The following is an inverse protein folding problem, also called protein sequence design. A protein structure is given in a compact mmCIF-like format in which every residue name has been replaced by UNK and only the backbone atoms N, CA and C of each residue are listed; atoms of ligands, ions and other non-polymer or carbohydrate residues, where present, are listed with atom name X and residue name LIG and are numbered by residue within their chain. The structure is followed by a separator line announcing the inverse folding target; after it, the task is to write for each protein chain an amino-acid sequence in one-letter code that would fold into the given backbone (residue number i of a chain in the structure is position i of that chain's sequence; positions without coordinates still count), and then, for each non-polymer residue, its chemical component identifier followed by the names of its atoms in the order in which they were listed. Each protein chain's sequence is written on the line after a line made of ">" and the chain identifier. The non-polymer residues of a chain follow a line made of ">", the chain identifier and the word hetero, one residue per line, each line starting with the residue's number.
data_IF_200259133647
#
_entry.id   IF_200259133647
#
_cell.length_a   1.000
_cell.length_b   1.000
_cell.length_c   1.000
_cell.angle_alpha   90.00
_cell.angle_beta   90.00
_cell.angle_gamma   90.00
#
_symmetry.space_group_name_H-M   'P 1'
#
loop_
_entity.id
_entity.type
_entity.pdbx_description
1 polymer ?
#
# COMPACT_ATOMS: atom_id res chain seq x y z
N UNK A 1 22.13 -14.58 23.51
CA UNK A 1 21.47 -14.67 22.12
C UNK A 1 21.14 -15.67 21.57
N UNK A 2 20.17 -16.40 21.31
CA UNK A 2 20.12 -17.95 20.45
C UNK A 2 18.93 -17.36 19.52
N UNK A 3 19.33 -18.49 18.25
CA UNK A 3 18.32 -17.90 16.79
C UNK A 3 18.04 -19.51 16.92
N UNK A 4 16.55 -19.65 16.53
CA UNK A 4 15.29 -20.84 16.42
C UNK A 4 14.45 -20.33 15.24
N UNK A 5 13.88 -21.51 14.41
CA UNK A 5 12.26 -21.32 13.77
C UNK A 5 11.45 -21.37 15.23
N UNK A 6 10.67 -20.28 14.57
CA UNK A 6 9.23 -20.45 15.61
C UNK A 6 7.78 -20.67 14.71
N UNK A 7 6.79 -20.70 15.50
CA UNK A 7 5.29 -21.33 14.31
C UNK A 7 4.83 -20.23 13.71
N UNK A 8 3.85 -19.72 13.16
CA UNK A 8 3.62 -19.01 12.30
C UNK A 8 2.72 -18.72 13.75
N UNK A 9 2.34 -18.80 14.66
CA UNK A 9 1.19 -18.12 15.28
C UNK A 9 2.01 -17.41 16.52
N UNK A 10 2.89 -17.88 16.40
CA UNK A 10 3.70 -17.03 17.80
C UNK A 10 4.99 -16.05 16.97
N UNK A 11 5.03 -16.44 15.26
CA UNK A 11 5.61 -15.34 14.90
C UNK A 11 4.85 -14.08 14.47
N UNK A 12 3.08 -14.42 14.25
CA UNK A 12 2.46 -13.06 14.52
C UNK A 12 2.46 -12.18 15.49
N UNK A 13 2.03 -13.19 16.30
CA UNK A 13 1.84 -12.66 18.43
C UNK A 13 2.91 -11.73 18.26
N UNK A 14 4.33 -12.13 17.94
CA UNK A 14 5.23 -11.00 18.22
C UNK A 14 5.48 -10.16 17.42
N UNK A 15 5.61 -10.44 16.04
CA UNK A 15 5.41 -9.57 14.79
C UNK A 15 4.72 -8.25 15.31
N UNK A 16 3.68 -8.47 15.32
CA UNK A 16 2.08 -7.63 15.79
C UNK A 16 2.64 -6.69 17.06
N UNK A 17 3.25 -6.64 17.97
CA UNK A 17 4.25 -6.00 18.42
C UNK A 17 5.50 -5.10 18.27
N UNK A 18 5.59 -5.24 17.15
CA UNK A 18 6.73 -4.09 16.86
C UNK A 18 6.47 -3.58 16.18
N UNK A 19 7.77 -2.18 16.36
CA UNK A 19 6.91 -0.56 15.40
C UNK A 19 6.89 -0.87 14.12
N UNK A 20 7.47 -1.49 14.08
CA UNK A 20 8.21 -1.28 12.12
C UNK A 20 7.77 -2.78 11.85
N UNK A 21 6.58 -3.49 12.27
CA UNK A 21 5.66 -4.33 11.70
C UNK A 21 4.72 -4.39 10.44
N UNK A 22 5.00 -4.79 9.29
CA UNK A 22 3.81 -4.91 8.41
C UNK A 22 3.13 -5.59 8.26
N UNK A 23 2.70 -6.54 7.17
CA UNK A 23 1.77 -7.42 6.46
C UNK A 23 2.86 -8.26 5.79
N UNK A 24 4.03 -7.82 5.62
CA UNK A 24 4.81 -8.74 4.73
C UNK A 24 5.86 -9.36 5.46
N UNK A 25 5.93 -8.79 6.51
CA UNK A 25 6.52 -9.58 8.09
C UNK A 25 5.30 -10.35 8.51
N UNK A 26 4.66 -11.39 8.11
CA UNK A 26 3.20 -12.29 8.76
C UNK A 26 3.43 -13.58 7.86
N UNK A 27 3.04 -14.72 8.74
CA UNK A 27 2.62 -15.76 8.15
C UNK A 27 0.96 -15.81 6.55
N UNK A 28 0.61 -14.80 6.96
CA UNK A 28 -0.57 -14.60 6.16
C UNK A 28 -0.01 -14.05 4.71
N UNK A 29 1.13 -13.40 4.76
CA UNK A 29 2.06 -12.69 3.58
C UNK A 29 2.81 -14.08 2.96
N UNK A 30 3.62 -14.36 3.78
CA UNK A 30 4.25 -16.04 3.69
C UNK A 30 3.40 -16.74 2.93
N UNK A 31 2.27 -17.25 3.90
CA UNK A 31 1.50 -18.53 3.02
C UNK A 31 0.88 -17.85 1.38
N UNK A 32 0.99 -16.65 1.55
CA UNK A 32 0.74 -16.37 0.04
C UNK A 32 1.83 -16.55 -1.18
N UNK A 33 3.38 -16.14 -1.07
CA UNK A 33 4.67 -16.19 -1.37
C UNK A 33 4.69 -17.52 -1.94
N UNK A 34 4.27 -18.40 -0.90
CA UNK A 34 4.48 -20.27 -0.72
C UNK A 34 3.66 -20.57 -2.24
N UNK A 35 2.35 -19.81 -2.12
CA UNK A 35 1.89 -20.32 -3.46
C UNK A 35 2.07 -19.68 -4.54
N UNK A 36 2.87 -18.97 -4.71
CA UNK A 36 4.08 -18.38 -5.53
C UNK A 36 5.61 -19.36 -5.96
N UNK A 37 5.70 -20.28 -5.04
CA UNK A 37 6.78 -21.38 -4.98
C UNK A 37 8.07 -20.85 -4.02
N UNK A 38 7.81 -20.11 -3.58
CA UNK A 38 8.63 -19.81 -2.21
C UNK A 38 8.52 -21.28 -1.10
N UNK A 39 9.69 -21.25 -0.17
CA UNK A 39 9.18 -21.77 1.00
C UNK A 39 9.83 -20.87 2.06
N UNK A 40 8.81 -20.93 3.13
CA UNK A 40 8.80 -19.66 3.99
C UNK A 40 9.45 -20.04 5.35
N UNK A 41 9.77 -19.63 6.35
CA UNK A 41 10.49 -19.91 7.28
C UNK A 41 10.64 -19.10 8.48
N UNK A 42 10.22 -18.88 9.46
CA UNK A 42 10.40 -17.77 10.64
C UNK A 42 10.78 -17.92 11.25
N UNK A 43 11.69 -17.03 11.96
CA UNK A 43 13.30 -16.83 12.60
C UNK A 43 12.66 -15.99 13.72
N UNK A 44 13.42 -16.46 15.05
CA UNK A 44 13.53 -15.92 16.19
C UNK A 44 14.80 -15.77 16.50
N UNK A 45 15.05 -14.64 17.17
CA UNK A 45 16.02 -14.43 18.26
C UNK A 45 16.11 -13.91 19.31
N UNK A 46 16.13 -14.72 20.56
CA UNK A 46 16.01 -14.62 21.82
C UNK A 46 16.82 -14.48 22.49
N UNK A 47 17.09 -13.51 23.78
CA UNK A 47 18.05 -13.60 24.64
C UNK A 47 18.61 -15.13 25.55
N UNK A 48 18.55 -14.67 26.87
CA UNK A 48 19.07 -16.02 28.01
C UNK A 48 17.14 -16.07 28.92
N UNK A 49 17.04 -15.22 28.61
CA UNK A 49 15.70 -15.33 29.30
C UNK A 49 14.32 -15.41 28.78
N UNK A 50 14.17 -15.52 27.21
CA UNK A 50 13.82 -15.75 26.33
C UNK A 50 13.02 -14.64 25.73
N UNK A 51 13.64 -13.59 26.01
CA UNK A 51 12.97 -12.14 25.30
C UNK A 51 13.43 -12.28 23.93
N UNK A 52 12.12 -11.63 23.37
CA UNK A 52 12.67 -11.54 21.52
C UNK A 52 12.88 -10.18 21.36
N UNK A 53 14.03 -10.35 20.65
CA UNK A 53 15.59 -9.29 20.33
C UNK A 53 15.38 -8.74 18.85
N UNK A 54 15.00 -9.98 18.05
CA UNK A 54 14.48 -9.66 16.53
C UNK A 54 13.93 -10.81 16.07
N UNK A 55 13.56 -10.51 14.95
CA UNK A 55 12.42 -11.63 14.10
C UNK A 55 12.82 -11.32 12.39
N UNK A 56 12.02 -12.33 11.70
CA UNK A 56 12.08 -12.44 10.10
C UNK A 56 11.51 -12.93 9.91
N UNK A 57 10.78 -12.88 8.73
CA UNK A 57 9.89 -13.82 7.92
C UNK A 57 10.72 -14.08 6.77
N UNK A 58 11.15 -15.52 6.68
CA UNK A 58 12.22 -15.48 5.23
C UNK A 58 11.62 -16.22 4.22
N UNK A 59 11.51 -16.02 3.21
CA UNK A 59 10.99 -16.07 1.84
C UNK A 59 12.12 -16.47 0.98
N UNK A 60 12.20 -18.38 0.90
CA UNK A 60 13.42 -18.77 0.15
C UNK A 60 13.31 -18.86 -1.07
N UNK A 61 13.49 -19.09 -2.50
CA UNK A 61 13.49 -19.03 -3.75
C UNK A 61 15.10 -20.13 -4.37
N UNK A 62 14.26 -20.69 -4.92
CA UNK A 62 15.50 -22.02 -5.33
C UNK A 62 16.12 -20.77 -6.65
N UNK A 63 17.29 -20.91 -6.57
CA UNK A 63 17.84 -20.11 -7.83
C UNK A 63 17.49 -20.81 -8.92
N UNK A 64 16.94 -21.84 -9.62
CA UNK A 64 16.63 -22.89 -10.50
C UNK A 64 16.41 -24.13 -10.56
N UNK A 65 15.32 -24.91 -11.50
CA UNK A 65 14.77 -25.79 -10.95
C UNK A 65 15.83 -27.04 -10.43
N UNK A 66 17.43 -27.05 -10.96
CA UNK A 66 18.47 -28.18 -11.00
C UNK A 66 19.14 -27.47 -9.94
N UNK A 67 19.07 -26.24 -8.80
CA UNK A 67 19.61 -25.73 -8.04
C UNK A 67 19.77 -26.48 -7.04
N UNK A 68 20.31 -27.19 -5.73
CA UNK A 68 19.91 -27.26 -4.52
C UNK A 68 20.13 -25.70 -3.56
N UNK A 69 20.38 -24.60 -3.92
CA UNK A 69 20.87 -23.56 -3.24
C UNK A 69 19.57 -22.36 -3.64
N UNK A 70 19.22 -21.56 -2.78
CA UNK A 70 18.20 -20.68 -2.60
C UNK A 70 18.75 -19.29 -2.10
N UNK A 71 17.96 -18.54 -2.79
CA UNK A 71 18.26 -16.95 -2.52
C UNK A 71 16.63 -17.11 -1.38
N UNK A 72 17.60 -16.18 -0.30
CA UNK A 72 16.19 -15.85 0.66
C UNK A 72 16.09 -14.19 0.55
N UNK A 73 14.55 -13.59 0.85
CA UNK A 73 14.40 -12.87 0.93
C UNK A 73 13.63 -12.39 2.15
N UNK A 74 13.98 -11.76 3.19
CA UNK A 74 13.70 -10.98 4.48
C UNK A 74 12.44 -9.26 3.59
N UNK A 75 11.09 -9.51 3.63
CA UNK A 75 10.82 -8.57 2.76
C UNK A 75 9.83 -7.47 4.28
N UNK A 76 10.46 -6.30 3.54
CA UNK A 76 10.27 -5.25 5.09
C UNK A 76 10.99 -5.54 6.63
N UNK A 77 12.51 -6.26 6.01
CA UNK A 77 12.88 -6.90 7.52
C UNK A 77 14.10 -6.79 7.16
N UNK A 78 14.84 -7.34 8.16
CA UNK A 78 14.58 -7.78 9.72
C UNK A 78 13.60 -6.64 10.97
N UNK A 79 13.01 -7.61 11.65
CA UNK A 79 12.24 -6.55 12.99
C UNK A 79 13.32 -6.78 13.64
N UNK A 80 13.88 -5.93 13.88
CA UNK A 80 15.54 -5.28 14.89
C UNK A 80 15.46 -3.99 15.16
N UNK A 81 15.95 -3.57 16.30
CA UNK A 81 16.49 -2.50 16.16
C UNK A 81 18.04 -2.25 15.50
N UNK A 82 17.92 -1.04 14.53
CA UNK A 82 18.75 -1.00 13.64
C UNK A 82 19.77 -0.13 14.00
N UNK A 83 19.49 0.47 15.27
CA UNK A 83 20.20 1.51 16.30
C UNK A 83 21.43 0.97 17.17
N UNK A 84 21.08 -0.49 17.51
CA UNK A 84 21.90 -0.93 18.36
C UNK A 84 23.32 -2.14 17.43
N UNK A 85 24.19 -1.48 17.11
CA UNK A 85 25.12 -2.13 16.57
C UNK A 85 25.52 -3.30 16.88
N UNK A 86 25.61 -3.68 18.47
CA UNK A 86 26.42 -4.76 18.97
C UNK A 86 25.20 -6.00 18.73
N UNK A 87 23.87 -5.36 19.29
CA UNK A 87 22.98 -6.15 18.90
C UNK A 87 22.49 -7.13 17.33
N UNK A 88 22.68 -6.04 16.31
CA UNK A 88 22.36 -6.58 15.26
C UNK A 88 23.82 -7.38 14.43
N UNK A 89 25.00 -6.94 14.82
CA UNK A 89 26.12 -7.90 14.85
C UNK A 89 25.98 -9.34 15.07
N UNK A 90 25.36 -9.48 16.40
CA UNK A 90 25.49 -10.63 17.25
C UNK A 90 24.64 -11.54 16.23
N UNK A 91 22.92 -10.88 15.97
CA UNK A 91 21.90 -11.56 15.15
C UNK A 91 22.37 -11.81 13.89
N UNK A 92 23.46 -11.11 12.97
CA UNK A 92 24.13 -10.88 11.57
C UNK A 92 24.79 -12.13 11.49
N UNK A 93 25.47 -13.18 12.41
CA UNK A 93 26.28 -13.98 12.75
C UNK A 93 25.59 -14.80 12.79
N UNK A 94 24.25 -15.04 13.70
CA UNK A 94 23.77 -16.21 13.41
C UNK A 94 22.61 -16.49 12.27
N UNK A 95 22.61 -15.75 11.82
CA UNK A 95 22.17 -15.37 10.79
C UNK A 95 22.42 -15.96 9.89
N UNK A 96 24.04 -15.41 9.15
CA UNK A 96 24.36 -16.24 8.29
C UNK A 96 24.74 -17.44 8.46
N UNK A 97 25.06 -17.94 9.73
CA UNK A 97 25.21 -19.54 10.17
C UNK A 97 23.78 -20.21 9.98
N UNK A 98 23.00 -20.06 10.18
CA UNK A 98 21.98 -20.52 9.53
C UNK A 98 21.41 -20.63 8.10
N UNK A 99 21.90 -19.30 7.58
CA UNK A 99 21.62 -19.04 6.27
C UNK A 99 22.18 -20.41 5.19
N UNK A 100 23.48 -20.63 5.84
CA UNK A 100 24.20 -21.74 5.40
C UNK A 100 24.03 -22.90 5.36
N UNK A 101 23.73 -23.62 6.46
CA UNK A 101 23.12 -24.59 6.73
C UNK A 101 21.46 -24.77 5.41
N UNK A 102 20.55 -23.50 5.31
CA UNK A 102 19.59 -23.51 4.59
C UNK A 102 19.84 -23.87 2.83
N UNK A 103 21.59 -23.75 2.91
CA UNK A 103 22.03 -23.34 1.43
C UNK A 103 21.47 -22.37 0.79
N UNK A 104 21.27 -21.50 1.49
CA UNK A 104 21.59 -20.14 1.11
C UNK A 104 22.68 -19.44 0.36
N UNK A 105 22.35 -18.94 -0.79
CA UNK A 105 23.59 -17.94 -1.31
C UNK A 105 24.11 -16.82 -1.28
N UNK A 106 22.21 -16.24 -1.62
CA UNK A 106 22.70 -15.18 -1.42
C UNK A 106 21.16 -14.45 -0.36
N UNK A 107 20.91 -13.43 0.76
CA UNK A 107 20.21 -13.19 1.52
C UNK A 107 19.86 -11.73 0.78
N UNK A 108 18.54 -11.45 0.74
CA UNK A 108 18.00 -9.97 0.25
C UNK A 108 17.05 -9.41 1.73
N UNK A 109 17.30 -8.17 2.10
CA UNK A 109 16.67 -7.46 3.02
C UNK A 109 16.12 -6.42 2.53
N UNK A 110 15.27 -5.89 3.49
CA UNK A 110 14.54 -4.46 2.93
C UNK A 110 14.12 -3.46 3.88
N UNK A 111 15.64 -2.92 4.98
CA UNK A 111 14.94 -2.33 6.25
C UNK A 111 14.27 -0.83 6.01
N UNK A 112 12.79 -1.04 7.08
CA UNK A 112 12.05 -0.39 7.62
C UNK A 112 12.77 1.19 7.63
N UNK A 113 14.11 1.18 7.58
CA UNK A 113 15.15 2.37 7.90
C UNK A 113 15.14 3.53 7.00
N UNK A 114 14.91 4.65 7.66
CA UNK A 114 15.20 6.13 6.98
C UNK A 114 16.25 6.16 5.96
N UNK A 115 16.38 6.73 4.59
CA UNK A 115 17.61 6.39 3.82
C UNK A 115 18.79 7.46 4.77
N UNK A 116 18.59 8.73 5.49
CA UNK A 116 19.07 9.29 6.07
C UNK A 116 20.14 8.98 7.98
N UNK A 117 19.34 7.43 7.72
CA UNK A 117 19.95 6.79 9.05
C UNK A 117 21.73 6.06 8.49
N UNK A 118 22.57 7.21 8.62
CA UNK A 118 23.86 6.90 7.96
C UNK A 118 24.60 5.63 8.55
N UNK A 119 24.01 5.84 10.31
CA UNK A 119 24.32 4.49 10.98
C UNK A 119 24.15 3.29 10.49
N UNK A 120 22.86 3.01 10.52
CA UNK A 120 22.57 1.58 10.03
C UNK A 120 22.55 1.20 8.43
N UNK A 121 23.47 2.69 7.63
CA UNK A 121 23.67 2.18 5.93
C UNK A 121 25.39 1.55 6.70
N UNK A 122 25.91 2.24 7.10
CA UNK A 122 27.18 2.09 7.22
C UNK A 122 27.52 0.58 8.14
N UNK A 123 26.91 0.48 9.34
CA UNK A 123 26.69 -0.55 10.08
C UNK A 123 26.38 -1.86 9.10
N UNK A 124 25.33 -1.74 8.08
CA UNK A 124 25.52 -2.45 6.58
C UNK A 124 26.34 -3.45 6.10
N UNK A 125 27.15 -1.92 5.94
CA UNK A 125 28.28 -1.71 4.91
C UNK A 125 29.36 -2.52 5.05
N UNK A 126 29.58 -2.51 6.53
CA UNK A 126 30.84 -3.38 7.88
C UNK A 126 30.97 -4.74 7.53
N UNK A 127 29.22 -5.21 7.42
CA UNK A 127 28.62 -6.59 7.82
C UNK A 127 28.99 -7.16 6.48
N UNK A 128 28.86 -6.49 5.26
CA UNK A 128 29.61 -6.90 3.99
C UNK A 128 28.07 -7.18 3.11
N UNK A 129 27.03 -6.28 3.54
CA UNK A 129 25.35 -5.84 2.65
C UNK A 129 26.26 -5.17 1.45
N UNK A 130 25.41 -5.39 0.84
CA UNK A 130 25.59 -4.62 -0.53
C UNK A 130 24.50 -3.80 -1.42
N UNK A 131 24.05 -2.36 -1.55
CA UNK A 131 23.04 -1.65 -2.04
C UNK A 131 22.39 -2.05 -3.33
N UNK A 132 21.40 -3.04 -3.43
CA UNK A 132 20.80 -3.37 -4.73
C UNK A 132 20.35 -2.31 -5.05
N UNK A 133 19.00 -1.40 -5.08
CA UNK A 133 18.09 -0.26 -5.43
C UNK A 133 17.90 0.19 -4.23
N UNK A 134 17.38 1.63 -4.35
CA UNK A 134 16.69 2.14 -3.62
C UNK A 134 15.12 1.86 -3.18
N UNK A 135 14.70 2.07 -2.33
CA UNK A 135 13.17 2.07 -2.06
C UNK A 135 12.30 3.50 -1.73
N UNK A 136 10.92 3.19 -2.26
CA UNK A 136 10.63 4.20 -1.89
C UNK A 136 9.15 4.22 -1.30
N UNK A 137 8.91 4.56 -0.09
CA UNK A 137 7.38 4.33 0.53
C UNK A 137 6.42 5.69 0.21
N UNK A 138 5.30 5.16 -0.21
CA UNK A 138 4.24 6.58 -0.28
C UNK A 138 3.35 6.07 1.01
N UNK A 139 3.44 7.40 1.96
CA UNK A 139 2.70 7.81 3.13
C UNK A 139 1.85 8.61 3.49
N UNK A 140 0.34 8.69 4.01
CA UNK A 140 -0.45 9.26 4.02
C UNK A 140 -0.46 9.58 5.91
N UNK A 141 -0.68 10.70 6.31
CA UNK A 141 -1.04 11.11 7.92
C UNK A 141 -2.91 10.48 7.82
N UNK A 142 -3.17 10.07 8.48
CA UNK A 142 -4.66 9.69 8.28
C UNK A 142 -4.51 10.89 9.35
N UNK A 143 -4.64 11.66 10.26
CA UNK A 143 -4.48 12.85 10.72
C UNK A 143 -4.74 14.52 9.78
N UNK A 144 -3.95 14.44 8.92
CA UNK A 144 -3.69 15.70 8.02
C UNK A 144 -4.97 15.19 7.28
N UNK A 145 -6.03 15.08 7.15
CA UNK A 145 -6.80 14.67 6.02
C UNK A 145 -7.43 15.77 5.68
N UNK A 146 -6.89 16.00 4.51
CA UNK A 146 -7.74 17.30 3.51
C UNK A 146 -9.29 16.94 2.69
N UNK A 147 -9.88 17.68 3.69
CA UNK A 147 -11.54 17.98 2.84
C UNK A 147 -11.10 18.14 1.57
N UNK A 148 -10.76 17.87 1.04
CA UNK A 148 -10.44 18.23 -0.65
C UNK A 148 -11.27 17.96 -1.10
N UNK A 149 -12.22 18.71 -2.05
CA UNK A 149 -14.03 18.93 -2.44
C UNK A 149 -13.59 17.80 -3.75
N UNK A 150 -13.89 16.27 -3.99
CA UNK A 150 -15.01 16.25 -4.73
C UNK A 150 -15.53 16.96 -5.36
N UNK A 151 -15.77 16.52 -6.52
CA UNK A 151 -16.22 17.28 -7.62
C UNK A 151 -17.63 17.67 -6.98
N UNK A 152 -18.25 19.03 -6.90
CA UNK A 152 -19.73 18.82 -6.29
C UNK A 152 -20.96 18.30 -7.36
N UNK A 153 -20.32 17.89 -8.17
CA UNK A 153 -21.55 17.55 -9.55
C UNK A 153 -21.21 16.19 -9.78
N UNK A 154 -20.14 15.15 -9.00
CA UNK A 154 -20.08 14.05 -8.77
C UNK A 154 -20.55 13.27 -7.72
N UNK A 155 -21.27 12.47 -7.39
CA UNK A 155 -21.90 12.01 -6.26
C UNK A 155 -21.26 10.45 -6.32
N UNK A 156 -20.25 10.42 -5.47
CA UNK A 156 -19.60 9.31 -5.07
C UNK A 156 -19.87 8.49 -4.33
N UNK A 157 -20.24 7.23 -3.76
CA UNK A 157 -20.06 6.65 -2.77
C UNK A 157 -18.94 5.51 -2.42
N UNK A 158 -18.30 5.57 -1.18
CA UNK A 158 -17.41 4.54 -0.91
C UNK A 158 -17.96 3.72 -0.32
N UNK A 159 -18.04 2.36 -0.52
CA UNK A 159 -18.37 0.93 0.24
C UNK A 159 -16.93 -0.11 0.96
N UNK A 160 -17.21 -0.40 1.57
CA UNK A 160 -16.21 -1.34 2.20
C UNK A 160 -16.55 -2.60 1.92
N UNK A 161 -15.42 -4.19 1.91
CA UNK A 161 -16.33 -5.20 1.55
C UNK A 161 -14.85 -6.08 1.97
N UNK A 162 -14.77 -7.09 2.08
CA UNK A 162 -14.25 -8.33 2.54
C UNK A 162 -14.13 -9.48 1.59
N UNK A 163 -13.99 -9.01 0.12
CA UNK A 163 -14.03 -9.75 -0.97
C UNK A 163 -13.49 -9.26 -1.37
N UNK A 164 -12.73 -10.32 -3.11
CA UNK A 164 -11.93 -9.79 -3.78
C UNK A 164 -13.16 -9.62 -5.21
N UNK A 165 -14.28 -9.71 -5.21
CA UNK A 165 -15.49 -9.69 -6.24
C UNK A 165 -15.52 -8.73 -7.35
N UNK A 166 -15.54 -7.15 -7.01
CA UNK A 166 -14.92 -6.37 -7.52
C UNK A 166 -13.75 -6.26 -8.05
N UNK A 167 -12.24 -6.51 -8.02
CA UNK A 167 -11.56 -6.88 -8.22
C UNK A 167 -11.57 -7.85 -9.41
N UNK A 168 -12.13 -9.30 -8.93
CA UNK A 168 -12.12 -9.77 -9.98
C UNK A 168 -13.27 -9.43 -11.38
N UNK A 169 -14.13 -8.39 -11.48
CA UNK A 169 -14.77 -7.70 -12.26
C UNK A 169 -13.97 -6.80 -13.06
N UNK A 170 -13.12 -6.27 -12.55
CA UNK A 170 -12.19 -4.68 -12.96
C UNK A 170 -10.86 -5.41 -13.26
N UNK A 171 -10.34 -6.49 -13.05
CA UNK A 171 -8.90 -7.04 -13.65
C UNK A 171 -9.13 -7.64 -14.19
N UNK A 172 -7.90 -6.70 -16.09
CA UNK A 172 -7.93 -7.24 -17.38
C UNK A 172 -7.02 -8.19 -17.62
N UNK A 173 -5.59 -8.69 -16.82
CA UNK A 173 -5.06 -9.56 -17.09
C UNK A 173 -5.10 -10.97 -16.28
N UNK A 174 -4.45 -12.01 -16.87
CA UNK A 174 -3.96 -12.90 -15.82
C UNK A 174 -3.24 -12.66 -15.00
N UNK A 175 -2.14 -11.56 -14.69
CA UNK A 175 -1.46 -11.33 -13.56
C UNK A 175 -2.02 -10.43 -12.58
N UNK A 176 -2.78 -9.70 -12.85
CA UNK A 176 -3.59 -9.06 -11.97
C UNK A 176 -4.59 -9.90 -11.27
N UNK A 177 -5.22 -11.25 -11.89
CA UNK A 177 -5.80 -12.35 -11.68
C UNK A 177 -5.78 -12.80 -10.27
N UNK A 178 -4.12 -13.18 -10.64
CA UNK A 178 -3.13 -14.29 -10.16
C UNK A 178 -2.65 -13.50 -8.81
N UNK A 179 -2.74 -11.84 -8.75
CA UNK A 179 -2.01 -11.16 -7.32
C UNK A 179 -3.45 -11.07 -6.86
N UNK A 180 -4.68 -11.28 -7.17
CA UNK A 180 -5.92 -11.22 -6.52
C UNK A 180 -6.45 -12.50 -5.28
N UNK A 181 -5.22 -13.51 -5.43
CA UNK A 181 -5.24 -14.82 -5.18
C UNK A 181 -4.98 -14.51 -3.44
N UNK A 182 -4.18 -13.25 -3.02
CA UNK A 182 -3.87 -12.55 -1.99
C UNK A 182 -5.22 -12.20 -0.64
N UNK A 183 -5.95 -12.28 -1.05
CA UNK A 183 -7.22 -12.00 -0.11
C UNK A 183 -7.57 -13.71 0.53
N UNK A 184 -7.39 -14.89 -0.26
CA UNK A 184 -7.38 -15.99 0.25
C UNK A 184 -6.82 -16.57 1.21
N UNK A 185 -5.07 -15.55 1.34
CA UNK A 185 -4.18 -15.55 2.78
C UNK A 185 -5.00 -14.50 3.72
N UNK A 186 -4.55 -13.89 3.15
CA UNK A 186 -5.11 -12.30 4.20
C UNK A 186 -6.21 -12.04 5.16
N UNK A 187 -7.55 -13.09 4.38
CA UNK A 187 -8.16 -13.19 5.39
C UNK A 187 -9.07 -11.71 5.89
N UNK A 188 -9.40 -11.77 7.37
CA UNK A 188 -9.59 -10.60 7.68
C UNK A 188 -9.01 -9.75 8.08
N UNK A 189 -7.70 -10.07 7.75
CA UNK A 189 -6.69 -8.72 7.55
C UNK A 189 -7.06 -8.14 6.32
N UNK A 190 -7.50 -8.19 5.31
CA UNK A 190 -8.00 -7.23 4.26
C UNK A 190 -9.35 -6.81 3.42
N UNK A 191 -9.15 -5.59 3.55
CA UNK A 191 -10.34 -4.69 3.07
C UNK A 191 -10.32 -4.36 1.74
N UNK A 192 -11.35 -4.10 1.37
CA UNK A 192 -11.32 -3.13 -0.55
C UNK A 192 -12.19 -2.05 -0.29
N UNK A 193 -11.84 -1.19 -0.18
CA UNK A 193 -12.76 0.17 -0.58
C UNK A 193 -13.21 0.31 -1.87
N UNK A 194 -14.35 0.27 -2.22
CA UNK A 194 -14.69 0.74 -3.77
C UNK A 194 -15.42 2.02 -3.70
N UNK A 195 -14.57 3.17 -4.72
CA UNK A 195 -15.85 4.14 -5.19
C UNK A 195 -16.29 3.87 -6.24
N UNK A 196 -17.98 4.09 -6.37
CA UNK A 196 -18.74 4.05 -7.71
C UNK A 196 -19.78 5.49 -7.42
N UNK A 197 -19.63 5.58 -8.56
CA UNK A 197 -20.70 6.88 -8.90
C UNK A 197 -22.20 6.89 -8.73
N UNK A 198 -23.19 7.63 -8.36
CA UNK A 198 -24.38 7.78 -8.02
C UNK A 198 -24.97 8.89 -9.45
N UNK A 199 -24.75 8.26 -10.33
CA UNK A 199 -24.97 8.32 -11.45
C UNK A 199 -26.36 9.15 -11.96
N UNK A 200 -27.42 9.39 -11.31
CA UNK A 200 -28.91 9.79 -11.46
C UNK A 200 -28.22 11.20 -10.23
N UNK A 201 -27.91 11.15 -9.04
CA UNK A 201 -27.44 12.51 -8.56
C UNK A 201 -26.54 13.21 -8.91
N UNK A 202 -25.52 12.67 -9.45
CA UNK A 202 -24.62 13.35 -10.49
C UNK A 202 -24.89 14.15 -11.96
N UNK A 203 -25.87 13.38 -12.57
CA UNK A 203 -26.65 13.98 -13.59
C UNK A 203 -27.22 15.01 -13.35
N UNK A 204 -28.28 14.90 -11.96
CA UNK A 204 -29.02 16.09 -11.74
C UNK A 204 -28.41 16.82 -11.10
N UNK A 205 -27.00 16.82 -10.45
CA UNK A 205 -25.94 18.17 -10.06
C UNK A 205 -25.94 18.65 -11.23
N UNK A 206 -24.83 18.05 -12.19
CA UNK A 206 -24.39 18.66 -13.23
C UNK A 206 -25.91 19.56 -13.79
N UNK A 207 -26.80 19.31 -14.10
CA UNK A 207 -27.99 19.89 -14.95
C UNK A 207 -28.29 21.26 -14.13
N UNK A 208 -28.25 21.37 -12.68
CA UNK A 208 -28.72 22.16 -11.79
C UNK A 208 -27.40 23.14 -11.90
N UNK A 209 -26.36 22.62 -11.84
CA UNK A 209 -25.29 23.80 -12.27
C UNK A 209 -25.59 24.48 -13.76
N UNK A 210 -25.88 23.52 -14.35
CA UNK A 210 -25.05 24.54 -15.83
C UNK A 210 -26.19 25.37 -15.83
N UNK A 211 -27.46 24.82 -15.22
CA UNK A 211 -28.57 25.88 -15.50
C UNK A 211 -28.67 26.96 -14.57
N UNK A 212 -27.85 27.32 -13.54
CA UNK A 212 -27.53 27.96 -12.61
C UNK A 212 -26.77 29.32 -13.37
N UNK A 213 -25.10 28.67 -14.26
CA UNK A 213 -24.42 28.79 -14.91
C UNK A 213 -24.83 29.65 -16.23
N UNK A 214 -25.93 29.18 -16.88
CA UNK A 214 -26.56 29.64 -17.61
C UNK A 214 -27.28 30.79 -17.63
N UNK A 215 -28.05 31.36 -16.49
CA UNK A 215 -28.91 32.10 -16.00
C UNK A 215 -27.92 33.37 -16.00
N UNK A 216 -26.82 33.12 -15.11
CA UNK A 216 -25.97 34.20 -15.19
C UNK A 216 -25.70 34.77 -16.02
N UNK A 217 -24.94 34.31 -16.70
CA UNK A 217 -24.04 34.12 -18.40
C UNK A 217 -25.40 34.97 -19.04
N UNK A 218 -26.88 34.55 -19.33
CA UNK A 218 -27.93 35.44 -19.93
C UNK A 218 -28.26 36.66 -18.91
N UNK A 219 -28.26 36.65 -17.52
CA UNK A 219 -28.47 38.07 -17.44
C UNK A 219 -27.32 38.94 -17.14
N UNK A 220 -26.07 38.58 -17.14
CA UNK A 220 -24.55 39.40 -17.45
C UNK A 220 -24.03 40.19 -18.90
N UNK A 221 -24.42 38.62 -19.80
CA UNK A 221 -23.52 39.25 -21.08
C UNK A 221 -23.56 40.02 -21.61
N UNK A 222 -24.29 41.66 -21.46
CA UNK A 222 -24.05 42.67 -22.18
C UNK A 222 -23.09 43.40 -21.12
N UNK A 223 -22.85 42.78 -19.97
CA UNK A 223 -22.05 43.72 -19.03
C UNK A 223 -20.47 43.47 -18.58
N UNK A 224 -19.73 44.44 -19.44
CA UNK A 224 -18.23 44.45 -19.77
C UNK A 224 -17.89 44.32 -18.49
N UNK A 225 -18.64 44.77 -16.95
CA UNK A 225 -18.14 44.24 -15.28
C UNK A 225 -17.81 42.82 -15.44
N UNK A 226 -18.41 41.91 -15.96
CA UNK A 226 -18.92 40.15 -15.61
C UNK A 226 -18.06 39.73 -17.10
N UNK A 227 -17.52 40.16 -17.69
CA UNK A 227 -17.03 39.13 -19.16
C UNK A 227 -16.09 37.97 -18.72
N UNK A 228 -15.23 38.51 -17.56
CA UNK A 228 -14.74 37.37 -16.41
C UNK A 228 -15.04 36.00 -16.53
N UNK A 229 -16.06 36.73 -15.37
CA UNK A 229 -17.00 35.98 -14.85
C UNK A 229 -18.49 35.21 -15.63
N UNK A 230 -18.60 35.47 -17.12
CA UNK A 230 -19.53 34.88 -17.99
C UNK A 230 -18.94 33.68 -19.20
N UNK A 231 -16.91 34.59 -18.77
CA UNK A 231 -16.10 33.60 -19.52
C UNK A 231 -16.13 31.94 -19.05
N UNK A 232 -15.90 31.96 -17.33
CA UNK A 232 -15.38 31.26 -16.68
C UNK A 232 -16.88 29.97 -16.51
N UNK A 233 -17.73 30.80 -16.26
CA UNK A 233 -19.15 30.23 -16.26
C UNK A 233 -19.41 29.41 -18.02
N UNK A 234 -19.03 29.90 -19.01
CA UNK A 234 -18.82 29.48 -20.60
C UNK A 234 -18.26 27.97 -20.34
N UNK A 235 -16.79 27.71 -19.85
CA UNK A 235 -15.75 27.18 -19.69
C UNK A 235 -16.61 26.25 -18.43
N UNK A 236 -16.65 26.19 -17.47
CA UNK A 236 -17.10 25.22 -16.87
C UNK A 236 -18.31 24.74 -17.05
N UNK A 237 -19.63 25.17 -17.85
CA UNK A 237 -20.30 24.47 -18.68
C UNK A 237 -19.94 23.30 -19.55
N UNK A 238 -18.94 23.99 -20.26
CA UNK A 238 -18.54 22.83 -21.12
C UNK A 238 -17.67 21.96 -20.49
N UNK A 239 -16.81 22.24 -19.19
CA UNK A 239 -16.55 21.10 -18.53
C UNK A 239 -17.43 20.12 -17.78
N UNK A 240 -18.99 20.50 -17.44
CA UNK A 240 -19.67 19.88 -17.32
C UNK A 240 -20.44 18.73 -17.87
N UNK A 241 -20.54 19.54 -19.55
CA UNK A 241 -21.12 18.76 -20.66
C UNK A 241 -20.41 17.32 -20.81
N UNK A 242 -18.77 17.73 -20.98
CA UNK A 242 -17.31 16.27 -20.72
C UNK A 242 -17.78 15.60 -19.81
N UNK A 243 -18.24 15.79 -18.69
CA UNK A 243 -18.34 15.17 -16.90
C UNK A 243 -19.96 14.43 -17.46
N UNK A 244 -20.91 14.96 -17.56
CA UNK A 244 -22.29 14.50 -17.82
C UNK A 244 -22.02 13.10 -19.30
N UNK A 245 -21.35 13.59 -20.23
CA UNK A 245 -21.07 12.65 -20.75
C UNK A 245 -20.54 11.53 -20.75
N UNK A 246 -19.24 11.67 -19.98
CA UNK A 246 -18.44 10.89 -19.63
C UNK A 246 -19.55 9.50 -18.46
N UNK A 247 -20.21 10.48 -17.58
CA UNK A 247 -21.13 9.41 -16.91
C UNK A 247 -22.13 8.43 -17.52
N UNK A 248 -22.48 9.27 -18.78
CA UNK A 248 -23.78 8.73 -19.26
C UNK A 248 -23.09 7.08 -20.25
N UNK A 249 -21.74 7.26 -20.31
CA UNK A 249 -21.55 5.84 -21.11
C UNK A 249 -21.06 4.73 -20.24
N UNK A 250 -21.35 5.16 -18.50
CA UNK A 250 -21.64 4.21 -17.73
C UNK A 250 -22.97 3.19 -17.50
N UNK A 251 -23.17 2.06 -16.99
CA UNK A 251 -24.11 1.57 -16.37
C UNK A 251 -24.55 2.05 -15.23
N UNK A 252 -25.94 2.27 -14.88
CA UNK A 252 -26.55 2.82 -13.38
C UNK A 252 -25.03 2.41 -12.49
N UNK A 253 -24.95 3.23 -11.50
CA UNK A 253 -23.81 3.20 -10.29
C UNK A 253 -22.56 2.54 -10.28
N UNK A 254 -22.22 2.31 -11.41
CA UNK A 254 -20.75 1.94 -11.83
C UNK A 254 -19.37 2.14 -11.00
N UNK A 255 -19.00 0.47 -10.64
CA UNK A 255 -17.34 0.77 -9.88
C UNK A 255 -16.75 1.02 -10.58
N UNK A 256 -15.86 2.54 -9.96
CA UNK A 256 -14.85 3.11 -11.21
C UNK A 256 -13.37 2.83 -10.20
N UNK A 257 -13.45 3.09 -9.11
CA UNK A 257 -12.25 2.78 -8.33
C UNK A 257 -11.76 1.51 -7.16
N UNK A 258 -10.89 1.10 -7.03
CA UNK A 258 -11.09 0.54 -5.39
C UNK A 258 -9.77 0.15 -5.43
N UNK A 259 -9.14 -0.07 -3.56
CA UNK A 259 -8.22 -0.25 -3.18
C UNK A 259 -8.21 -1.26 -2.32
N UNK A 260 -7.47 -2.32 -2.19
CA UNK A 260 -7.40 -3.29 -1.70
C UNK A 260 -6.37 -2.33 -0.13
N UNK A 261 -6.65 -2.79 1.17
CA UNK A 261 -5.54 -2.30 1.85
C UNK A 261 -6.03 -3.54 2.45
N UNK A 262 -4.26 -3.69 3.31
CA UNK A 262 -4.39 -4.47 4.59
C UNK A 262 -3.88 -3.84 6.06
N UNK A 263 -4.65 -4.44 7.37
CA UNK A 263 -4.35 -3.80 8.29
C UNK A 263 -3.73 -5.30 9.13
N UNK A 264 -2.43 -4.49 9.82
CA UNK A 264 -1.24 -5.21 10.60
C UNK A 264 -0.86 -4.42 11.76
N UNK A 265 -1.17 -5.02 12.82
CA UNK A 265 -0.74 -3.96 14.23
C UNK A 265 -1.42 -2.63 13.72
N UNK A 266 -0.67 -1.57 14.19
CA UNK A 266 -0.48 0.02 14.35
C UNK A 266 -0.63 0.62 12.80
N UNK A 267 -0.18 -0.42 11.66
CA UNK A 267 -0.41 0.13 10.37
C UNK A 267 -1.68 -0.37 9.11
N UNK A 268 -1.66 0.60 8.32
CA UNK A 268 -2.72 0.30 7.52
C UNK A 268 -1.60 0.54 5.98
N UNK A 269 -1.61 -0.57 5.20
CA UNK A 269 -1.35 -0.52 3.77
C UNK A 269 -1.94 -0.88 2.99
N UNK A 270 -1.51 -0.09 1.86
CA UNK A 270 -2.35 -0.12 0.50
C UNK A 270 -1.55 -1.18 -0.44
N UNK A 271 -1.93 -2.82 -0.41
CA UNK A 271 -1.14 -3.75 -1.46
C UNK A 271 -1.71 -3.31 -3.05
N UNK A 272 -2.79 -2.80 -3.54
CA UNK A 272 -3.04 -3.00 -4.84
C UNK A 272 -4.21 -1.62 -4.64
N UNK A 273 -4.39 -1.66 -6.41
CA UNK A 273 -5.15 -0.31 -6.61
C UNK A 273 -5.79 -0.79 -7.72
N UNK A 274 -7.27 -0.23 -8.28
CA UNK A 274 -7.33 -0.70 -9.30
C UNK A 274 -8.49 1.02 -9.59
N UNK A 275 -8.12 1.53 -10.69
CA UNK A 275 -8.66 2.67 -10.88
C UNK A 275 -9.19 2.87 -13.02
N UNK A 276 -10.55 2.32 -12.92
CA UNK A 276 -10.62 2.68 -14.41
C UNK A 276 -11.17 4.47 -14.99
N UNK A 277 -11.28 5.05 -13.84
CA UNK A 277 -11.16 6.46 -14.74
C UNK A 277 -9.79 6.77 -14.86
N UNK A 278 -8.94 6.92 -16.25
CA UNK A 278 -7.63 6.57 -16.32
C UNK A 278 -7.49 8.68 -16.42
N UNK A 279 -8.47 9.18 -16.69
CA UNK A 279 -8.44 10.83 -16.81
C UNK A 279 -8.52 11.38 -15.50
N UNK A 280 -8.63 10.70 -14.11
CA UNK A 280 -8.93 11.19 -12.80
C UNK A 280 -9.96 12.07 -12.50
N UNK A 281 -11.39 11.89 -14.13
CA UNK A 281 -12.27 12.94 -13.97
C UNK A 281 -13.04 13.01 -12.70
N UNK A 282 -13.48 12.07 -11.99
CA UNK A 282 -13.83 11.49 -11.14
C UNK A 282 -13.70 11.70 -9.71
N UNK A 283 -12.05 11.89 -9.41
CA UNK A 283 -11.29 12.06 -8.05
C UNK A 283 -11.66 10.90 -7.55
N UNK A 284 -11.94 9.64 -7.90
CA UNK A 284 -12.37 8.72 -7.38
C UNK A 284 -11.37 8.23 -5.98
N UNK A 285 -10.09 8.24 -6.37
CA UNK A 285 -8.74 7.67 -5.61
C UNK A 285 -8.81 8.53 -4.36
N UNK A 286 -9.33 9.83 -4.43
CA UNK A 286 -9.40 10.86 -3.38
C UNK A 286 -10.06 10.74 -2.04
N UNK A 287 -11.75 10.47 -2.67
CA UNK A 287 -12.56 10.15 -1.51
C UNK A 287 -11.96 8.73 -1.32
N UNK A 288 -11.88 7.42 -1.96
CA UNK A 288 -11.25 6.38 -1.31
C UNK A 288 -10.43 6.34 -0.45
N UNK A 289 -8.91 7.22 0.02
CA UNK A 289 -8.28 7.50 0.45
C UNK A 289 -8.65 8.54 1.69
N UNK A 290 -9.53 9.14 1.54
CA UNK A 290 -10.71 10.22 2.65
C UNK A 290 -11.07 9.37 3.51
N UNK A 291 -11.73 7.58 2.77
CA UNK A 291 -12.91 6.90 3.67
C UNK A 291 -11.57 6.14 4.51
N UNK A 292 -10.16 6.21 3.70
CA UNK A 292 -9.57 5.06 4.50
C UNK A 292 -8.92 5.52 5.77
N UNK A 293 -8.24 6.77 5.53
CA UNK A 293 -7.69 7.72 6.70
C UNK A 293 -8.82 7.62 7.75
N UNK A 294 -10.10 8.19 7.31
CA UNK A 294 -11.33 8.15 8.24
C UNK A 294 -11.03 7.10 9.14
N UNK A 295 -11.27 5.86 8.54
CA UNK A 295 -11.67 4.26 9.50
C UNK A 295 -10.36 3.86 9.59
N UNK A 296 -8.82 4.42 9.49
CA UNK A 296 -8.11 4.13 9.82
C UNK A 296 -7.66 5.18 11.62
N UNK A 297 -8.02 6.30 11.51
CA UNK A 297 -7.62 7.14 12.82
C UNK A 297 -9.01 6.79 13.81
N UNK A 298 -10.28 6.03 13.24
CA UNK A 298 -11.00 5.58 14.44
C UNK A 298 -10.20 4.49 15.18
N UNK A 299 -9.55 3.68 14.43
CA UNK A 299 -8.63 2.39 14.92
C UNK A 299 -7.67 3.13 15.39
N UNK A 300 -7.14 4.04 15.58
CA UNK A 300 -5.91 4.88 16.26
C UNK A 300 -4.80 4.64 15.42
N UNK A 301 -4.64 4.08 13.71
CA UNK A 301 -3.74 3.61 12.64
C UNK A 301 -3.44 5.25 12.29
N UNK A 302 -2.25 5.45 12.39
CA UNK A 302 -1.75 7.31 12.26
C UNK A 302 -1.60 7.34 11.01
N UNK A 303 -0.68 6.31 10.06
CA UNK A 303 -0.68 6.35 9.04
C UNK A 303 -0.96 5.00 7.79
N UNK A 304 -1.38 5.88 6.64
CA UNK A 304 -1.82 4.61 5.52
C UNK A 304 -0.19 4.63 4.92
N UNK A 305 0.59 3.56 4.51
CA UNK A 305 1.23 3.69 3.46
C UNK A 305 1.51 2.61 1.92
N UNK A 306 2.07 2.79 1.15
CA UNK A 306 1.86 2.03 -0.01
C UNK A 306 3.57 2.04 -0.72
N UNK A 307 3.92 0.80 -1.17
CA UNK A 307 4.91 0.47 -1.85
C UNK A 307 4.60 1.66 -3.72
N UNK A 308 3.32 1.86 -3.83
CA UNK A 308 2.93 2.25 -5.05
C UNK A 308 2.28 3.78 -4.35
N UNK A 309 2.49 4.86 -5.62
CA UNK A 309 2.08 6.48 -5.38
C UNK A 309 0.59 6.19 -5.07
N UNK A 310 0.12 6.68 -4.55
CA UNK A 310 -1.30 7.03 -4.64
C UNK A 310 -1.65 8.65 -3.68
N UNK A 311 -3.41 8.63 -3.68
CA UNK A 311 -3.83 9.95 -3.35
C UNK A 311 -3.15 10.80 -2.38
N UNK A 312 -2.65 11.72 -2.13
CA UNK A 312 -2.22 12.52 -1.04
C UNK A 312 -0.59 12.41 -0.44
N UNK A 313 -0.45 10.95 -0.83
CA UNK A 313 0.77 10.37 -0.22
C UNK A 313 1.73 11.11 -0.89
N UNK A 314 2.68 11.20 0.54
CA UNK A 314 4.40 12.13 0.42
C UNK A 314 5.00 10.69 0.29
N UNK A 315 5.85 10.80 -0.64
CA UNK A 315 7.15 9.75 -0.76
C UNK A 315 8.11 9.81 0.48
N UNK A 316 8.53 9.00 1.15
CA UNK A 316 9.80 8.58 2.31
C UNK A 316 10.46 7.65 1.44
N UNK A 317 11.87 7.68 1.69
CA UNK A 317 13.07 7.48 0.78
C UNK A 317 13.43 6.48 2.19
N UNK A 318 13.84 4.97 2.02
CA UNK A 318 14.34 4.15 3.04
C UNK A 318 15.22 4.01 2.19
N UNK A 319 16.65 3.18 3.23
CA UNK A 319 17.50 2.63 3.37
C UNK A 319 17.64 1.94 2.09
N UNK A 320 17.20 1.38 1.12
CA UNK A 320 16.73 0.88 0.37
C UNK A 320 16.78 -1.23 0.50
N UNK A 321 16.72 -1.87 -0.74
CA UNK A 321 17.13 -3.26 -0.99
C UNK A 321 18.55 -3.57 -0.79
N UNK A 322 19.09 -4.13 0.27
CA UNK A 322 20.59 -4.54 0.04
C UNK A 322 20.65 -6.12 0.05
N UNK A 323 21.45 -6.32 -0.58
CA UNK A 323 21.72 -8.07 -0.19
C UNK A 323 23.54 -8.53 0.08
N UNK A 324 23.38 -9.84 0.95
CA UNK A 324 24.57 -10.64 1.66
C UNK A 324 24.56 -11.76 0.78
N UNK A 325 26.34 -11.93 0.09
CA UNK A 325 26.42 -13.24 -0.19
C UNK A 325 26.82 -14.04 1.39
N UNK A 326 26.38 -15.05 1.21
CA UNK A 326 26.26 -16.21 2.18
C UNK A 326 27.22 -17.18 1.83
#
# INVERSE_FOLDING_TARGET
>A
MKLYETDANNFNDFSSAEPDASIFQTSYWSDYMVSKGYKASFIEASDEHGTCLALSSLLLKKESFLSSKYTALAPHGFLINYYDEELFKTFHGLMADYLKQERVSKLLIEPQVDKDNRMAEQMLEKLGYRKESDITVYEVDTAAHVNDLSDPNVILKVRVVKDDSVFRKLASSKEEKEDLKIFEYLKDHAAVYIASIDTVKSIRAIGESMAQNDAFIKEHRSDYKFVEQVNEKDNENSRLKKLQAAIENYSADPDIAAYCVSDFSDKCTVLFKMNIDKEDLFKAEKIIVDQICADCLNRGIIKVDSEENFAYAVPRQLLGRYSLKI
#
